data_IF_696464027263
#
_entry.id   IF_696464027263
#
_cell.length_a   1.000
_cell.length_b   1.000
_cell.length_c   1.000
_cell.angle_alpha   90.00
_cell.angle_beta   90.00
_cell.angle_gamma   90.00
#
_symmetry.space_group_name_H-M   'P 1'
#
loop_
_entity.id
_entity.type
_entity.pdbx_description
1 polymer ?
#
# COMPACT_ATOMS: atom_id res chain seq x y z
N UNK A 1 -7.20 -26.82 28.53
CA UNK A 1 -7.01 -25.78 27.27
C UNK A 1 -7.73 -24.90 27.06
N UNK A 2 -8.06 -23.98 27.13
CA UNK A 2 -9.09 -22.77 26.72
C UNK A 2 -8.33 -21.92 25.13
N UNK A 3 -9.11 -22.11 24.59
CA UNK A 3 -9.36 -21.54 23.41
C UNK A 3 -9.44 -20.10 23.24
N UNK A 4 -8.85 -19.42 23.32
CA UNK A 4 -8.80 -17.54 23.62
C UNK A 4 -9.51 -17.58 21.96
N UNK A 5 -11.20 -17.33 22.07
CA UNK A 5 -11.73 -16.86 20.60
C UNK A 5 -11.05 -15.30 20.67
N UNK A 6 -10.67 -15.29 19.57
CA UNK A 6 -10.22 -13.81 19.00
C UNK A 6 -11.63 -12.68 19.35
N UNK A 7 -11.50 -11.70 19.76
CA UNK A 7 -12.91 -10.80 19.84
C UNK A 7 -13.45 -10.91 18.10
N UNK A 8 -14.61 -10.77 18.04
CA UNK A 8 -14.96 -10.05 16.78
C UNK A 8 -14.41 -8.91 16.41
N UNK A 9 -13.72 -8.43 16.25
CA UNK A 9 -13.63 -7.38 15.09
C UNK A 9 -14.21 -7.29 14.37
N UNK A 10 -14.81 -5.71 14.12
CA UNK A 10 -15.78 -5.08 12.64
C UNK A 10 -14.76 -4.91 11.77
N UNK A 11 -14.56 -5.71 10.75
CA UNK A 11 -13.77 -5.73 9.54
C UNK A 11 -13.75 -4.90 8.72
N UNK A 12 -14.47 -3.24 9.13
CA UNK A 12 -14.69 -2.45 8.60
C UNK A 12 -13.47 -1.94 7.66
N UNK A 13 -12.37 -1.94 7.80
CA UNK A 13 -10.86 -1.31 7.01
C UNK A 13 -10.75 -2.10 5.97
N UNK A 14 -11.10 -3.57 5.57
CA UNK A 14 -11.46 -4.39 3.83
C UNK A 14 -11.74 -3.49 3.00
N UNK A 15 -12.87 -2.98 3.60
CA UNK A 15 -13.67 -1.65 2.70
C UNK A 15 -12.77 -0.39 2.49
N UNK A 16 -11.94 0.01 1.77
CA UNK A 16 -12.70 0.90 0.92
C UNK A 16 -14.24 0.85 0.54
N UNK A 17 -14.86 1.49 1.16
CA UNK A 17 -16.37 1.50 1.38
C UNK A 17 -16.22 3.03 0.75
N UNK A 18 -16.18 2.92 -0.52
CA UNK A 18 -16.50 3.79 -1.44
C UNK A 18 -18.10 4.68 -1.63
N UNK A 19 -18.07 5.56 -0.53
CA UNK A 19 -19.28 6.38 -0.72
C UNK A 19 -18.97 6.90 -2.14
N UNK A 20 -19.18 6.16 -3.18
CA UNK A 20 -19.06 7.01 -4.72
C UNK A 20 -20.52 8.10 -4.53
N UNK A 21 -20.59 9.30 -4.62
CA UNK A 21 -21.18 10.36 -5.14
C UNK A 21 -21.58 9.90 -6.55
N UNK A 22 -23.07 9.19 -6.65
CA UNK A 22 -23.50 9.05 -8.05
C UNK A 22 -22.43 10.14 -9.09
N UNK A 23 -21.60 10.01 -9.44
CA UNK A 23 -20.89 11.09 -10.79
C UNK A 23 -21.56 10.28 -12.20
N UNK A 24 -23.00 10.82 -12.24
CA UNK A 24 -23.20 11.00 -13.68
C UNK A 24 -22.15 10.83 -14.98
N UNK A 25 -21.72 10.03 -15.65
CA UNK A 25 -20.58 9.98 -16.58
C UNK A 25 -20.57 11.16 -17.66
N UNK A 26 -20.47 12.58 -18.05
CA UNK A 26 -20.29 13.36 -18.51
C UNK A 26 -18.75 13.29 -19.11
N UNK A 27 -18.56 12.84 -19.55
CA UNK A 27 -16.97 13.05 -19.76
C UNK A 27 -16.86 14.24 -20.69
N UNK A 28 -16.28 14.72 -20.40
CA UNK A 28 -15.95 15.77 -21.67
C UNK A 28 -14.57 15.32 -22.59
N UNK A 29 -14.82 15.16 -23.75
CA UNK A 29 -13.48 15.09 -24.75
C UNK A 29 -12.11 15.17 -23.88
N UNK A 30 -11.04 14.76 -23.92
CA UNK A 30 -10.09 15.32 -23.65
C UNK A 30 -9.28 16.46 -24.35
N UNK A 31 -9.88 17.47 -23.35
CA UNK A 31 -8.98 19.03 -24.36
C UNK A 31 -7.44 18.64 -24.77
N UNK A 32 -6.81 18.57 -25.46
CA UNK A 32 -5.20 17.95 -25.79
C UNK A 32 -4.20 19.07 -24.45
N UNK A 33 -4.21 18.24 -23.15
CA UNK A 33 -3.20 19.15 -22.16
C UNK A 33 -1.93 19.26 -23.31
N UNK A 34 -1.53 20.62 -23.65
CA UNK A 34 -0.18 20.51 -23.91
C UNK A 34 0.45 20.83 -22.80
N UNK A 35 0.88 19.65 -22.55
CA UNK A 35 2.12 19.52 -21.29
C UNK A 35 3.51 20.31 -21.81
N UNK A 36 3.67 21.40 -21.22
CA UNK A 36 5.07 22.42 -21.28
C UNK A 36 6.33 20.98 -21.46
N UNK A 37 7.00 21.14 -22.27
CA UNK A 37 8.19 20.47 -22.68
C UNK A 37 9.30 20.35 -21.78
N UNK A 38 9.34 21.76 -20.96
CA UNK A 38 9.84 22.19 -19.73
C UNK A 38 9.68 21.45 -18.66
N UNK A 39 8.78 20.17 -18.16
CA UNK A 39 8.66 19.93 -17.31
C UNK A 39 9.48 18.16 -17.34
N UNK A 40 9.72 18.08 -18.42
CA UNK A 40 10.54 16.73 -18.79
C UNK A 40 11.92 16.45 -18.23
N UNK A 41 12.70 17.91 -17.86
CA UNK A 41 13.95 17.63 -17.53
C UNK A 41 14.31 18.31 -15.89
N UNK A 42 12.96 18.31 -15.06
CA UNK A 42 13.25 18.15 -13.77
C UNK A 42 14.03 17.56 -12.63
N UNK A 43 15.02 17.48 -12.59
CA UNK A 43 15.70 15.91 -11.76
C UNK A 43 14.68 15.47 -10.43
N UNK A 44 14.20 14.34 -10.92
CA UNK A 44 13.62 13.45 -9.80
C UNK A 44 13.86 13.70 -8.52
N UNK A 45 13.49 14.47 -7.58
CA UNK A 45 13.53 14.83 -5.89
C UNK A 45 14.17 13.42 -5.81
N UNK A 46 15.67 13.59 -5.23
CA UNK A 46 16.19 12.52 -4.62
C UNK A 46 15.31 12.19 -3.25
N UNK A 47 15.69 11.18 -2.39
CA UNK A 47 15.15 10.26 -1.10
C UNK A 47 15.15 11.63 -0.13
N UNK A 48 16.38 11.93 0.14
CA UNK A 48 16.56 13.64 1.18
C UNK A 48 15.37 14.49 0.42
N UNK A 49 15.20 15.19 -0.73
CA UNK A 49 14.32 15.67 -1.04
C UNK A 49 12.89 15.24 -0.59
N UNK A 50 12.87 14.44 -1.03
CA UNK A 50 11.53 13.55 -0.60
C UNK A 50 11.15 14.27 0.92
N UNK A 51 12.28 13.27 2.03
CA UNK A 51 11.59 13.26 3.42
C UNK A 51 11.79 14.50 3.70
N UNK A 52 12.47 15.92 3.33
CA UNK A 52 12.33 17.05 3.41
C UNK A 52 10.65 17.74 3.15
N UNK A 53 10.12 16.91 1.78
CA UNK A 53 8.55 17.28 1.47
C UNK A 53 7.77 16.97 2.30
N UNK A 54 7.91 15.55 2.85
CA UNK A 54 6.93 14.91 3.78
C UNK A 54 6.57 16.10 4.76
N UNK A 55 5.55 16.11 5.96
CA UNK A 55 5.28 16.75 6.43
C UNK A 55 5.93 16.17 8.30
N UNK A 56 6.93 16.44 8.37
CA UNK A 56 7.59 16.18 9.63
C UNK A 56 6.53 16.42 10.88
N UNK A 57 6.33 15.74 11.76
CA UNK A 57 5.71 16.14 13.12
C UNK A 57 6.40 16.00 14.29
N UNK A 58 7.31 15.53 13.98
CA UNK A 58 8.47 15.08 15.61
C UNK A 58 8.11 13.74 15.64
N UNK A 59 7.41 12.72 15.38
CA UNK A 59 7.06 11.94 15.89
C UNK A 59 7.72 11.08 15.51
N UNK A 60 8.35 9.62 16.45
CA UNK A 60 9.41 8.49 15.52
C UNK A 60 8.35 7.54 15.42
N UNK A 61 7.42 7.39 15.49
CA UNK A 61 6.53 6.61 15.54
C UNK A 61 5.54 6.63 14.20
N UNK A 62 5.25 8.29 13.67
CA UNK A 62 3.93 7.94 13.23
C UNK A 62 4.86 7.78 11.36
N UNK A 63 3.83 7.06 10.82
CA UNK A 63 4.38 7.22 9.50
C UNK A 63 3.93 8.44 8.56
N UNK A 64 5.21 9.06 8.21
CA UNK A 64 4.95 10.60 7.12
C UNK A 64 4.99 10.07 5.70
N UNK A 65 5.71 9.11 4.93
CA UNK A 65 5.70 8.66 3.73
C UNK A 65 6.13 7.56 3.40
N UNK A 66 6.45 7.28 2.22
CA UNK A 66 7.04 6.26 1.70
C UNK A 66 7.37 6.62 0.19
N UNK A 67 8.34 5.97 0.00
CA UNK A 67 9.54 6.25 -1.38
C UNK A 67 10.29 5.05 -1.81
N UNK A 68 9.95 5.06 -3.41
CA UNK A 68 10.53 3.99 -4.04
C UNK A 68 11.11 5.11 -5.17
N UNK A 69 12.59 4.61 -5.07
CA UNK A 69 13.48 5.34 -6.32
C UNK A 69 12.90 5.91 -7.49
N UNK A 70 11.85 4.90 -8.52
CA UNK A 70 11.46 4.94 -9.77
C UNK A 70 10.00 5.07 -9.62
N UNK A 71 9.32 4.60 -8.39
CA UNK A 71 7.83 3.92 -8.76
C UNK A 71 6.92 4.71 -7.93
N UNK A 72 7.14 5.10 -6.69
CA UNK A 72 6.32 5.45 -5.63
C UNK A 72 7.17 6.84 -4.97
N UNK A 73 6.24 7.84 -4.16
CA UNK A 73 6.91 8.78 -3.77
C UNK A 73 5.39 9.22 -3.21
N UNK A 74 5.04 9.03 -1.88
CA UNK A 74 4.06 9.52 -1.30
C UNK A 74 3.91 9.55 -0.18
N UNK A 75 3.14 10.92 0.46
CA UNK A 75 2.76 10.95 1.64
C UNK A 75 1.77 9.95 2.65
N UNK A 76 1.97 10.12 3.76
CA UNK A 76 1.00 8.64 4.33
C UNK A 76 0.23 9.96 5.50
N UNK A 77 -1.33 9.41 5.64
CA UNK A 77 -1.96 9.94 6.52
C UNK A 77 -2.48 8.95 7.46
N UNK A 78 -2.21 9.71 8.44
CA UNK A 78 -3.20 8.79 9.93
C UNK A 78 -4.75 8.08 9.56
N UNK A 79 -5.09 7.05 9.41
CA UNK A 79 -6.63 6.73 9.07
C UNK A 79 -7.46 7.42 10.34
N UNK A 80 -8.43 8.20 10.17
CA UNK A 80 -9.35 8.92 11.76
C UNK A 80 -10.04 7.71 12.25
N UNK A 81 -9.91 7.75 13.62
CA UNK A 81 -10.48 7.35 14.71
C UNK A 81 -11.96 6.46 14.38
N UNK A 82 -12.61 7.18 13.91
CA UNK A 82 -13.92 7.54 13.90
C UNK A 82 -14.24 6.36 12.28
N UNK A 83 -13.43 6.32 11.20
CA UNK A 83 -13.71 6.07 9.76
C UNK A 83 -12.99 5.35 9.53
N UNK A 84 -13.00 4.03 9.84
CA UNK A 84 -12.28 2.85 9.98
C UNK A 84 -12.03 2.10 8.63
N UNK A 85 -12.81 2.61 7.64
CA UNK A 85 -12.97 2.53 5.50
C UNK A 85 -12.13 3.75 5.41
N UNK A 86 -12.03 4.84 5.96
CA UNK A 86 -11.59 6.01 5.25
C UNK A 86 -10.24 5.58 4.39
N UNK A 87 -9.92 6.05 2.87
CA UNK A 87 -8.84 6.35 2.04
C UNK A 87 -8.69 7.09 1.79
N UNK A 88 -7.47 7.74 1.71
CA UNK A 88 -7.47 9.12 1.35
C UNK A 88 -7.78 9.21 -0.33
N UNK A 89 -8.51 10.12 -1.03
CA UNK A 89 -8.53 10.77 -2.31
C UNK A 89 -8.14 12.12 -2.96
N UNK A 90 -7.09 11.79 -2.07
CA UNK A 90 -6.00 13.21 -2.63
C UNK A 90 -4.59 12.27 -3.26
N UNK A 91 -4.63 12.84 -4.74
CA UNK A 91 -3.16 12.22 -5.29
C UNK A 91 -2.20 12.11 -4.35
N UNK A 92 -1.46 11.20 -4.48
CA UNK A 92 0.20 11.00 -4.17
C UNK A 92 -0.23 11.21 -2.49
N UNK A 93 -1.34 10.55 -1.85
CA UNK A 93 -1.50 9.81 -0.65
C UNK A 93 -1.74 8.89 -0.40
N UNK A 94 -1.19 8.31 0.99
CA UNK A 94 -1.54 6.77 1.39
C UNK A 94 -2.24 7.13 2.94
N UNK A 95 -2.90 6.03 2.97
CA UNK A 95 -3.75 6.38 4.40
C UNK A 95 -3.05 4.83 5.16
N UNK A 96 -2.86 5.15 6.43
CA UNK A 96 -2.07 4.05 7.43
C UNK A 96 -2.89 3.41 7.93
N UNK A 97 -3.14 1.98 8.02
CA UNK A 97 -4.50 1.33 7.84
C UNK A 97 -4.09 1.05 9.57
N UNK A 98 -4.88 1.69 10.06
CA UNK A 98 -5.24 1.17 11.80
C UNK A 98 -5.42 0.19 12.82
N UNK A 99 -6.17 -0.43 11.39
CA UNK A 99 -6.38 -1.56 12.28
C UNK A 99 -5.13 -2.90 12.01
N UNK A 100 -4.40 -3.06 11.37
CA UNK A 100 -2.81 -3.30 11.22
C UNK A 100 -1.99 -2.62 12.09
N UNK A 101 -1.90 -2.16 12.35
CA UNK A 101 -1.22 -1.42 13.00
C UNK A 101 -1.26 -1.79 14.53
N UNK A 102 -2.64 -2.20 15.34
CA UNK A 102 -2.56 -3.42 16.41
C UNK A 102 -1.96 -4.34 16.36
N UNK A 103 -1.56 -5.02 15.73
CA UNK A 103 -0.79 -6.25 14.93
C UNK A 103 0.79 -5.86 14.97
N UNK A 104 1.11 -4.77 15.16
CA UNK A 104 2.28 -4.29 14.40
C UNK A 104 3.06 -4.25 13.11
N UNK A 105 1.95 -4.24 12.22
CA UNK A 105 2.27 -4.39 11.05
C UNK A 105 2.17 -2.80 10.54
N UNK A 106 3.21 -2.22 9.84
CA UNK A 106 2.34 -1.12 8.96
C UNK A 106 2.07 -1.07 7.32
N UNK A 107 0.87 -1.26 7.71
CA UNK A 107 -0.77 -1.07 6.05
C UNK A 107 -0.63 0.07 5.93
N UNK A 108 -0.87 0.05 4.64
CA UNK A 108 -0.86 1.83 3.76
C UNK A 108 -1.87 1.36 2.60
N UNK A 109 -3.03 1.73 2.32
CA UNK A 109 -3.92 2.14 1.62
C UNK A 109 -3.89 2.90 0.85
N UNK A 110 -4.55 2.76 -0.98
CA UNK A 110 -4.65 3.75 -1.65
C UNK A 110 -5.32 3.27 -2.64
N UNK A 111 -5.83 4.47 -3.13
CA UNK A 111 -7.47 4.25 -4.50
C UNK A 111 -6.54 3.78 -5.38
N UNK A 112 -6.96 2.70 -6.26
CA UNK A 112 -6.30 1.79 -7.64
C UNK A 112 -6.42 3.05 -8.79
N UNK A 113 -7.15 4.10 -8.47
CA UNK A 113 -7.37 5.55 -10.03
C UNK A 113 -5.79 6.38 -9.15
N UNK A 114 -5.66 6.33 -8.54
CA UNK A 114 -4.46 7.25 -7.75
C UNK A 114 -3.48 6.89 -7.22
N UNK A 115 -2.96 6.77 -6.10
CA UNK A 115 -1.37 6.73 -5.81
C UNK A 115 -1.02 4.96 -5.45
N UNK A 116 -2.38 4.24 -5.48
CA UNK A 116 -2.74 2.82 -5.74
C UNK A 116 -2.08 2.38 -7.48
N UNK A 117 -2.17 2.96 -8.26
CA UNK A 117 -1.90 2.76 -9.73
C UNK A 117 -0.38 2.35 -9.97
N UNK A 118 0.37 2.76 -9.16
CA UNK A 118 1.92 3.04 -8.47
C UNK A 118 2.46 1.17 -8.35
N UNK A 119 1.09 0.72 -7.31
CA UNK A 119 1.49 -0.57 -6.93
C UNK A 119 1.42 -1.96 -7.61
N UNK A 120 0.84 -1.79 -8.79
CA UNK A 120 0.64 -2.45 -10.01
C UNK A 120 2.47 -2.13 -10.37
N UNK A 121 3.11 -1.41 -10.48
CA UNK A 121 4.78 -1.76 -10.92
C UNK A 121 5.88 -1.99 -9.60
N UNK A 122 5.28 -2.20 -8.99
CA UNK A 122 5.96 -2.73 -8.15
C UNK A 122 6.48 -4.21 -8.16
N UNK A 123 7.82 -4.73 -8.31
CA UNK A 123 8.07 -6.03 -8.32
C UNK A 123 8.77 -6.59 -7.02
N UNK A 124 8.78 -8.35 -6.78
CA UNK A 124 9.50 -8.68 -5.43
C UNK A 124 11.35 -8.42 -5.91
N UNK A 125 11.76 -8.22 -4.36
CA UNK A 125 12.71 -7.43 -4.55
C UNK A 125 13.25 -6.29 -4.54
N UNK A 126 11.95 -5.59 -4.66
CA UNK A 126 12.11 -3.81 -4.88
C UNK A 126 12.63 -3.64 -3.54
N UNK A 127 13.10 -2.42 -2.88
CA UNK A 127 13.01 -2.16 -1.96
C UNK A 127 12.20 -0.60 -1.86
N UNK A 128 11.33 -0.43 -0.23
CA UNK A 128 10.30 0.67 -0.31
C UNK A 128 11.19 0.91 1.00
N UNK A 129 11.17 2.41 1.23
CA UNK A 129 11.31 3.47 2.59
C UNK A 129 10.45 4.07 3.26
N UNK A 130 10.44 3.80 4.38
CA UNK A 130 8.83 4.40 5.22
C UNK A 130 9.94 5.39 5.85
N UNK A 131 9.47 6.66 6.06
CA UNK A 131 9.96 7.86 6.44
C UNK A 131 8.88 8.29 8.08
N UNK A 132 9.28 8.27 9.07
CA UNK A 132 8.74 8.69 10.24
C UNK A 132 8.91 10.07 10.66
N UNK A 133 7.78 10.67 10.98
CA UNK A 133 7.62 12.35 11.46
C UNK A 133 9.07 12.84 11.76
N UNK A 134 9.64 11.85 12.68
CA UNK A 134 11.03 12.64 13.16
C UNK A 134 12.06 12.70 12.27
N UNK A 135 12.07 12.18 10.92
CA UNK A 135 13.22 12.10 9.80
C UNK A 135 13.50 10.75 9.68
N UNK A 136 13.34 9.98 10.58
CA UNK A 136 13.94 8.80 10.82
C UNK A 136 13.54 8.00 9.30
N UNK A 137 14.40 6.72 8.61
CA UNK A 137 13.33 5.81 7.81
C UNK A 137 13.76 4.36 8.40
N UNK A 138 12.96 3.30 7.44
CA UNK A 138 13.22 2.15 7.24
C UNK A 138 13.29 1.62 6.24
N UNK A 139 14.02 0.79 5.75
CA UNK A 139 14.04 0.27 3.97
C UNK A 139 13.18 -1.04 4.92
N UNK A 140 12.27 -1.60 3.43
CA UNK A 140 11.62 -3.07 3.89
C UNK A 140 11.83 -3.83 2.23
N UNK A 141 12.28 -4.74 2.04
CA UNK A 141 12.19 -5.62 0.92
C UNK A 141 11.29 -6.37 0.66
N UNK A 142 10.22 -6.12 -0.49
CA UNK A 142 9.52 -6.73 -1.20
C UNK A 142 9.46 -8.46 -0.95
N UNK A 143 8.86 -8.60 -0.41
CA UNK A 143 9.49 -10.27 -0.30
C UNK A 143 7.73 -11.06 -1.41
N UNK A 144 6.44 -10.74 -1.44
CA UNK A 144 5.26 -11.36 -1.79
C UNK A 144 4.34 -10.08 -2.46
N UNK A 145 3.95 -10.85 -3.38
CA UNK A 145 2.75 -10.17 -4.01
C UNK A 145 1.62 -11.20 -4.39
N UNK A 146 0.56 -10.66 -3.79
CA UNK A 146 -0.62 -11.75 -3.77
C UNK A 146 -1.53 -10.51 -4.23
N UNK A 147 -2.84 -11.27 -4.82
CA UNK A 147 -4.03 -10.84 -5.49
C UNK A 147 -5.06 -11.52 -5.78
N UNK A 148 -6.24 -11.03 -5.46
CA UNK A 148 -7.32 -11.97 -4.94
C UNK A 148 -9.04 -11.00 -5.46
N UNK A 149 -9.41 -11.88 -5.96
CA UNK A 149 -10.93 -11.87 -6.86
C UNK A 149 -11.57 -11.53 -5.16
N UNK A 150 -12.63 -10.19 -4.92
CA UNK A 150 -13.57 -10.15 -4.24
C UNK A 150 -15.11 -10.71 -4.88
N UNK A 151 -15.64 -11.68 -4.16
CA UNK A 151 -16.98 -12.15 -4.89
C UNK A 151 -18.10 -11.55 -4.67
N UNK A 152 -18.08 -10.35 -3.80
CA UNK A 152 -18.79 -9.34 -3.24
C UNK A 152 -18.39 -7.82 -2.97
N UNK A 153 -17.64 -7.18 -4.14
CA UNK A 153 -16.50 -6.34 -4.04
C UNK A 153 -17.47 -5.16 -2.88
N UNK A 154 -18.66 -4.55 -2.69
CA UNK A 154 -19.27 -3.96 -2.30
C UNK A 154 -19.36 -4.40 -0.62
N UNK A 155 -19.16 -5.29 -0.41
CA UNK A 155 -19.74 -5.83 1.03
C UNK A 155 -18.69 -6.29 2.23
N UNK A 156 -18.64 -5.91 2.92
CA UNK A 156 -17.80 -6.10 4.20
C UNK A 156 -17.67 -7.20 4.82
N UNK A 157 -18.73 -8.50 3.92
CA UNK A 157 -18.57 -9.97 4.29
C UNK A 157 -18.30 -10.06 3.28
N UNK A 158 -17.37 -9.41 2.35
CA UNK A 158 -16.57 -10.20 0.53
C UNK A 158 -15.95 -11.61 1.14
N UNK A 159 -16.56 -12.87 0.29
CA UNK A 159 -15.13 -13.74 0.34
C UNK A 159 -14.20 -13.41 -1.01
N UNK A 160 -12.97 -14.24 -0.68
CA UNK A 160 -12.01 -13.70 -1.96
C UNK A 160 -11.33 -15.22 -2.05
N UNK A 161 -11.09 -15.12 -3.45
CA UNK A 161 -10.28 -16.19 -4.20
C UNK A 161 -9.11 -15.77 -4.75
N UNK A 162 -8.46 -16.76 -4.14
CA UNK A 162 -6.66 -16.12 -4.43
C UNK A 162 -6.38 -16.84 -6.09
N UNK A 163 -5.84 -15.52 -6.67
CA UNK A 163 -5.53 -15.50 -8.34
C UNK A 163 -4.63 -16.50 -8.46
N UNK A 164 -3.79 -16.82 -8.09
CA UNK A 164 -2.68 -17.77 -8.04
C UNK A 164 -2.95 -18.85 -8.15
N UNK A 165 -4.25 -19.39 -6.83
CA UNK A 165 -4.03 -20.59 -6.95
C UNK A 165 -5.96 -20.85 -6.69
N UNK A 166 -6.53 -20.27 -7.74
CA UNK A 166 -8.11 -20.52 -8.10
C UNK A 166 -8.75 -21.70 -7.31
N UNK A 167 -7.99 -22.84 -7.60
CA UNK A 167 -8.73 -24.20 -7.03
C UNK A 167 -8.54 -24.31 -5.63
N UNK A 168 -7.82 -23.39 -5.26
CA UNK A 168 -7.70 -23.68 -3.36
C UNK A 168 -9.24 -22.75 -2.75
N UNK A 169 -9.64 -23.06 -1.23
CA UNK A 169 -10.43 -22.66 -0.72
C UNK A 169 -10.39 -21.36 -0.85
N UNK A 170 -11.97 -20.86 -0.93
CA UNK A 170 -12.28 -19.67 -1.22
C UNK A 170 -11.78 -18.91 0.86
N UNK A 171 -11.51 -17.77 0.84
CA UNK A 171 -11.34 -17.00 2.15
C UNK A 171 -12.46 -16.52 2.63
N UNK A 172 -12.52 -16.30 3.66
CA UNK A 172 -13.46 -15.25 4.11
C UNK A 172 -12.13 -13.71 4.21
N UNK A 173 -13.25 -12.91 4.41
CA UNK A 173 -12.30 -11.56 5.03
C UNK A 173 -11.30 -11.48 6.27
N UNK A 174 -11.96 -12.05 7.08
CA UNK A 174 -11.09 -12.61 8.44
C UNK A 174 -10.00 -13.18 7.96
N UNK A 175 -9.86 -14.35 7.61
CA UNK A 175 -8.87 -15.69 6.83
C UNK A 175 -8.07 -14.66 6.34
N UNK A 176 -8.42 -13.86 5.11
CA UNK A 176 -7.37 -13.25 4.04
C UNK A 176 -6.81 -11.74 5.28
N UNK A 177 -7.44 -11.20 5.97
CA UNK A 177 -7.02 -10.33 7.46
C UNK A 177 -5.61 -11.40 7.83
N UNK A 178 -6.21 -12.13 8.82
CA UNK A 178 -4.98 -12.98 9.43
C UNK A 178 -3.50 -13.23 7.95
N UNK A 179 -4.17 -13.69 7.20
CA UNK A 179 -3.06 -13.90 6.67
C UNK A 179 -2.04 -12.87 6.18
N UNK A 180 -2.75 -12.01 6.11
CA UNK A 180 -2.09 -10.35 5.15
C UNK A 180 -1.39 -9.69 6.32
N UNK A 181 -2.15 -9.28 7.52
CA UNK A 181 -2.20 -8.40 8.19
C UNK A 181 -2.03 -9.24 9.87
N UNK A 182 -1.17 -10.17 10.22
CA UNK A 182 -0.68 -10.53 11.53
C UNK A 182 1.17 -11.07 11.33
N UNK A 183 1.75 -10.19 10.45
CA UNK A 183 3.46 -10.52 10.65
C UNK A 183 4.14 -9.56 11.28
N UNK A 184 3.93 -9.16 12.21
CA UNK A 184 4.76 -7.91 13.11
C UNK A 184 5.59 -7.91 12.48
N UNK A 185 6.09 -6.06 12.19
CA UNK A 185 7.17 -5.69 12.17
C UNK A 185 7.38 -5.74 10.45
N UNK A 186 6.00 -6.63 9.43
CA UNK A 186 6.01 -6.12 7.76
C UNK A 186 5.38 -5.12 7.59
N UNK A 187 5.95 -4.12 6.23
CA UNK A 187 5.29 -3.84 5.48
C UNK A 187 4.16 -4.12 4.33
N UNK A 188 3.14 -3.70 4.59
CA UNK A 188 1.81 -4.12 3.44
C UNK A 188 1.29 -2.72 2.66
N UNK A 189 1.54 -3.04 1.48
CA UNK A 189 0.51 -2.03 0.81
C UNK A 189 -0.73 -2.89 0.01
N UNK A 190 -2.06 -1.82 0.40
CA UNK A 190 -2.81 -2.87 -0.55
C UNK A 190 -3.72 -1.89 -1.49
N UNK A 191 -4.13 -2.16 -2.64
CA UNK A 191 -5.28 -0.96 -3.16
C UNK A 191 -6.28 -2.32 -3.80
N UNK A 192 -7.15 -1.64 -4.76
CA UNK A 192 -8.33 -2.34 -5.46
C UNK A 192 -7.59 -2.79 -6.88
N UNK A 193 -8.44 -4.08 -7.62
CA UNK A 193 -8.02 -4.11 -8.51
C UNK A 193 -9.24 -4.13 -9.23
N UNK A 194 -9.43 -3.56 -10.90
CA UNK A 194 -10.33 -2.98 -11.34
C UNK A 194 -10.03 -4.32 -12.68
N UNK A 195 -11.44 -4.61 -12.79
CA UNK A 195 -11.62 -5.32 -13.78
C UNK A 195 -13.21 -5.31 -14.59
N UNK A 196 -13.21 -4.95 -15.80
CA UNK A 196 -14.39 -4.82 -16.64
C UNK A 196 -15.45 -3.24 -16.19
N UNK A 197 -14.64 -2.50 -15.48
CA UNK A 197 -15.45 -1.62 -14.65
C UNK A 197 -15.33 -1.23 -13.41
N UNK A 198 -15.53 -2.41 -13.08
CA UNK A 198 -15.52 -2.62 -11.14
C UNK A 198 -13.93 -2.31 -10.87
N UNK A 199 -14.10 -0.72 -10.35
CA UNK A 199 -12.75 -0.46 -9.34
C UNK A 199 -12.69 -1.25 -8.15
N UNK A 200 -13.38 -1.89 -7.66
CA UNK A 200 -13.17 -2.92 -6.35
C UNK A 200 -13.70 -4.34 -6.95
N UNK A 201 -13.20 -4.93 -8.20
CA UNK A 201 -13.54 -6.15 -8.42
C UNK A 201 -12.45 -7.02 -7.57
N UNK A 202 -11.15 -7.08 -7.07
CA UNK A 202 -10.44 -7.70 -6.59
C UNK A 202 -9.46 -6.40 -5.65
N UNK A 203 -7.89 -7.26 -4.85
CA UNK A 203 -7.54 -6.70 -3.93
C UNK A 203 -5.92 -7.09 -4.17
N UNK A 204 -5.54 -6.20 -4.38
CA UNK A 204 -3.92 -6.10 -4.47
C UNK A 204 -2.95 -6.21 -3.40
N UNK A 205 -2.26 -6.82 -2.67
CA UNK A 205 -1.76 -6.95 -1.56
C UNK A 205 -0.04 -6.94 -1.99
N UNK A 206 0.86 -5.90 -1.26
CA UNK A 206 2.58 -6.27 -1.55
C UNK A 206 2.93 -6.09 -0.05
N UNK A 207 3.63 -7.47 0.24
CA UNK A 207 4.15 -7.81 1.08
C UNK A 207 5.51 -7.38 1.81
N UNK A 208 6.39 -6.67 2.71
CA UNK A 208 7.69 -6.88 2.36
C UNK A 208 8.01 -6.75 3.87
N UNK A 209 9.51 -6.94 3.91
CA UNK A 209 10.17 -7.42 5.27
C UNK A 209 10.86 -6.40 5.39
N UNK A 210 11.44 -5.52 7.07
CA UNK A 210 12.29 -4.80 7.20
C UNK A 210 13.65 -5.19 6.83
N UNK A 211 14.25 -4.63 6.82
CA UNK A 211 15.72 -4.82 6.06
C UNK A 211 16.91 -4.99 7.57
N UNK A 212 17.41 -5.26 7.78
CA UNK A 212 18.19 -5.71 9.30
C UNK A 212 19.83 -4.75 8.00
N UNK A 213 20.27 -3.91 9.16
CA UNK A 213 21.70 -3.74 8.75
C UNK A 213 22.49 -5.07 8.39
N UNK A 214 22.13 -6.10 8.85
CA UNK A 214 23.42 -7.39 8.74
C UNK A 214 23.20 -8.17 7.80
N UNK A 215 21.95 -7.99 7.14
CA UNK A 215 21.34 -8.55 5.91
C UNK A 215 22.34 -8.54 4.79
N UNK A 216 22.87 -9.78 4.18
CA UNK A 216 23.62 -9.49 3.18
C UNK A 216 23.48 -9.18 1.74
N UNK A 217 24.04 -7.39 1.86
CA UNK A 217 23.40 -6.56 0.71
C UNK A 217 23.52 -7.38 -0.67
N UNK A 218 22.77 -7.71 -1.73
CA UNK A 218 22.95 -7.84 -2.87
C UNK A 218 24.12 -7.09 -3.58
N UNK A 219 25.44 -7.47 -3.89
CA UNK A 219 26.23 -6.58 -4.90
C UNK A 219 27.19 -6.20 -3.82
N UNK A 220 27.78 -6.01 -2.69
CA UNK A 220 28.57 -5.62 -2.16
C UNK A 220 30.16 -6.73 -1.66
N UNK A 221 29.68 -7.47 -2.34
CA UNK A 221 30.60 -9.43 -2.29
C UNK A 221 31.56 -9.59 -3.30
N UNK A 222 31.00 -8.76 -4.69
CA UNK A 222 32.15 -8.41 -5.92
C UNK A 222 33.45 -7.93 -5.68
N UNK A 223 34.18 -8.24 -5.43
CA UNK A 223 36.07 -7.98 -5.48
C UNK A 223 36.34 -7.08 -6.69
N UNK A 224 36.97 -5.97 -7.03
CA UNK A 224 37.01 -5.31 -8.07
C UNK A 224 37.69 -5.93 -8.96
N UNK A 225 37.24 -6.28 -10.23
CA UNK A 225 38.33 -7.02 -11.56
C UNK A 225 38.76 -5.84 -11.73
N UNK A 226 40.46 -6.31 -10.94
CA UNK A 226 41.72 -5.74 -11.82
C UNK A 226 42.12 -5.95 -12.62
N UNK A 227 42.12 -5.75 -13.91
CA UNK A 227 42.44 -5.60 -14.96
C UNK A 227 44.12 -4.56 -15.10
#
# INVERSE_FOLDING_TARGET
MAVTHAPDLPLTGFYSAVNYPSISPAHPAPVGVTIPIGRLNQPRPDRFQFINQVALDGNADSVVGVFHPKILRAAVIQQPNNSPGYVSSKEGVLTQFRMADRFGVTALLAHNYLAGQAFFKIETGDILTIVYGNGNTLAYRVNEIQQYQALSPNSPYSKFVDLAHPDQRVMTATDLFNKIYTNRGSLVLQTCIENNGDLSWGRLFILATPINPDDPQPGRDEPPLYQ
#
